data_IF_251035946154
#
_entry.id   IF_251035946154
#
_cell.length_a   1.000
_cell.length_b   1.000
_cell.length_c   1.000
_cell.angle_alpha   90.00
_cell.angle_beta   90.00
_cell.angle_gamma   90.00
#
_symmetry.space_group_name_H-M   'P 1'
#
loop_
_entity.id
_entity.type
_entity.pdbx_description
1 polymer ?
#
# COMPACT_ATOMS: atom_id res chain seq x y z
N UNK A 1 -38.92 -1.10 0.37
CA UNK A 1 -37.97 -0.48 1.81
C UNK A 1 -39.06 0.71 1.70
N UNK A 2 -39.01 1.09 3.08
CA UNK A 2 -39.56 2.83 2.60
C UNK A 2 -38.44 3.38 3.55
N UNK A 3 -38.09 4.53 2.65
CA UNK A 3 -36.99 5.59 2.82
C UNK A 3 -37.38 6.22 4.07
N UNK A 4 -38.41 6.45 4.39
CA UNK A 4 -38.48 7.27 5.82
C UNK A 4 -38.24 6.67 7.23
N UNK A 5 -38.08 5.36 6.90
CA UNK A 5 -37.65 4.74 8.00
C UNK A 5 -36.32 4.72 8.37
N UNK A 6 -35.41 5.42 7.53
CA UNK A 6 -33.84 5.81 7.64
C UNK A 6 -33.83 7.46 8.02
N UNK A 7 -35.05 7.89 8.03
CA UNK A 7 -34.65 9.33 8.07
C UNK A 7 -34.78 9.46 10.00
N UNK A 8 -33.75 10.71 10.60
CA UNK A 8 -34.30 10.75 11.99
C UNK A 8 -35.48 11.47 12.53
N UNK A 9 -36.11 10.92 13.47
CA UNK A 9 -37.43 10.95 14.14
C UNK A 9 -36.99 12.25 15.02
N UNK A 10 -37.96 12.89 15.19
CA UNK A 10 -38.37 14.22 16.20
C UNK A 10 -37.32 13.98 17.49
N UNK A 11 -36.84 14.73 18.20
CA UNK A 11 -35.94 14.84 19.41
C UNK A 11 -35.25 13.43 19.25
N UNK A 12 -34.56 12.88 18.34
CA UNK A 12 -33.71 11.53 17.91
C UNK A 12 -32.10 12.20 18.37
N UNK A 13 -31.58 11.81 18.84
CA UNK A 13 -30.41 12.24 18.94
C UNK A 13 -29.44 11.34 18.09
N UNK A 14 -27.86 11.96 18.12
CA UNK A 14 -27.03 10.96 17.01
C UNK A 14 -27.13 10.20 17.34
N UNK A 15 -26.98 9.38 18.29
CA UNK A 15 -26.44 7.57 18.87
C UNK A 15 -27.29 6.93 19.10
N UNK A 16 -28.93 7.17 19.05
CA UNK A 16 -30.17 6.66 18.97
C UNK A 16 -30.20 6.36 17.70
N UNK A 17 -30.14 7.73 16.60
CA UNK A 17 -30.75 7.87 15.00
C UNK A 17 -29.65 6.63 14.75
N UNK A 18 -28.32 6.55 14.45
CA UNK A 18 -27.61 6.13 13.95
C UNK A 18 -27.35 4.34 14.06
N UNK A 19 -27.62 4.46 15.70
CA UNK A 19 -27.96 2.89 16.07
C UNK A 19 -28.97 2.09 15.85
N UNK A 20 -30.12 2.75 15.49
CA UNK A 20 -31.34 2.32 14.90
C UNK A 20 -30.95 1.77 13.09
N UNK A 21 -30.54 2.79 12.47
CA UNK A 21 -30.50 2.74 10.92
C UNK A 21 -29.70 1.61 10.53
N UNK A 22 -28.06 1.85 11.59
CA UNK A 22 -27.52 0.91 11.15
C UNK A 22 -27.82 -0.65 11.63
N UNK A 23 -28.72 -0.85 12.66
CA UNK A 23 -29.51 -1.95 12.20
C UNK A 23 -30.69 -2.35 11.25
N UNK A 24 -30.99 -1.48 10.66
CA UNK A 24 -32.06 -1.44 9.61
C UNK A 24 -31.63 -1.94 8.41
N UNK A 25 -30.05 -1.45 8.21
CA UNK A 25 -29.03 -1.47 7.43
C UNK A 25 -28.74 -3.01 7.27
N UNK A 26 -28.06 -3.24 8.10
CA UNK A 26 -28.31 -4.78 8.80
C UNK A 26 -29.04 -6.13 8.08
N UNK A 27 -30.49 -5.19 8.80
CA UNK A 27 -31.43 -6.39 8.40
C UNK A 27 -32.02 -6.71 6.93
N UNK A 28 -31.75 -5.69 6.38
CA UNK A 28 -31.58 -5.46 4.45
C UNK A 28 -30.65 -6.44 3.70
N UNK A 29 -28.97 -6.09 4.63
CA UNK A 29 -28.19 -7.28 3.89
C UNK A 29 -28.18 -8.34 4.18
N UNK A 30 -28.09 -8.87 5.62
CA UNK A 30 -28.58 -10.17 5.81
C UNK A 30 -29.97 -10.72 5.27
N UNK A 31 -30.72 -9.90 4.98
CA UNK A 31 -31.94 -10.60 3.74
C UNK A 31 -31.29 -10.63 1.90
N UNK A 32 -30.32 -10.39 2.01
CA UNK A 32 -29.29 -10.18 0.66
C UNK A 32 -30.05 -9.33 -0.34
N UNK A 33 -30.59 -8.11 0.46
CA UNK A 33 -31.22 -6.95 0.06
C UNK A 33 -30.04 -5.67 -0.52
N UNK A 34 -29.20 -6.06 -1.29
CA UNK A 34 -28.17 -5.57 -1.50
C UNK A 34 -28.42 -3.47 -2.36
N UNK A 35 -29.58 -3.85 -3.29
CA UNK A 35 -29.72 -2.20 -3.79
C UNK A 35 -30.90 -1.30 -2.42
N UNK A 36 -31.68 -2.33 -1.87
CA UNK A 36 -32.36 -1.51 -0.83
C UNK A 36 -31.30 -0.83 0.72
N UNK A 37 -30.42 -1.97 0.96
CA UNK A 37 -28.92 -1.31 2.04
C UNK A 37 -28.33 -0.37 1.03
N UNK A 38 -28.14 -0.25 -0.25
CA UNK A 38 -26.66 0.79 -0.67
C UNK A 38 -28.11 2.08 -0.71
N UNK A 39 -29.35 2.27 -1.39
CA UNK A 39 -30.17 3.16 -1.02
C UNK A 39 -30.58 3.67 0.25
N UNK A 40 -31.01 2.45 0.97
CA UNK A 40 -30.81 3.25 2.98
C UNK A 40 -29.69 3.91 3.02
N UNK A 41 -28.51 3.36 2.69
CA UNK A 41 -27.03 4.09 3.30
C UNK A 41 -27.16 5.11 2.71
N UNK A 42 -27.16 5.71 1.39
CA UNK A 42 -27.48 7.02 0.68
C UNK A 42 -28.17 8.12 1.09
N UNK A 43 -29.33 7.52 2.47
CA UNK A 43 -30.38 8.72 2.91
C UNK A 43 -29.17 9.25 4.75
N UNK A 44 -28.61 8.01 4.85
CA UNK A 44 -28.35 7.93 6.27
C UNK A 44 -26.92 8.44 6.21
N UNK A 45 -26.11 8.29 4.76
CA UNK A 45 -25.00 9.24 4.33
C UNK A 45 -25.04 10.70 4.67
N UNK A 46 -26.50 11.47 4.21
CA UNK A 46 -26.59 13.26 4.31
C UNK A 46 -26.14 13.70 5.61
N UNK A 47 -26.61 12.76 6.79
CA UNK A 47 -26.20 13.21 8.28
C UNK A 47 -25.16 12.78 8.77
N UNK A 48 -24.63 11.85 8.25
CA UNK A 48 -23.05 11.17 8.61
C UNK A 48 -21.52 11.71 8.29
N UNK A 49 -22.14 12.25 6.58
CA UNK A 49 -20.82 12.84 6.30
C UNK A 49 -20.15 14.18 7.00
N UNK A 50 -21.10 14.73 7.37
CA UNK A 50 -20.57 16.09 8.14
C UNK A 50 -20.26 15.84 9.57
N UNK A 51 -20.19 14.99 9.83
CA UNK A 51 -19.81 14.32 10.78
C UNK A 51 -18.47 13.46 10.96
N UNK A 52 -18.44 12.69 9.90
CA UNK A 52 -16.85 11.79 9.17
C UNK A 52 -15.97 13.01 9.12
N UNK A 53 -16.36 13.66 8.13
CA UNK A 53 -15.46 15.04 8.30
C UNK A 53 -15.11 16.10 9.33
N UNK A 54 -16.06 16.28 10.21
CA UNK A 54 -15.54 17.02 11.66
C UNK A 54 -14.82 15.95 12.32
N UNK A 55 -14.65 14.70 12.33
CA UNK A 55 -13.51 13.93 13.23
C UNK A 55 -12.64 14.05 12.68
N UNK A 56 -12.68 13.40 11.24
CA UNK A 56 -11.44 13.46 9.97
C UNK A 56 -10.24 14.88 10.47
N UNK A 57 -11.17 15.87 10.45
CA UNK A 57 -10.56 17.34 10.47
C UNK A 57 -9.66 17.13 12.11
N UNK A 58 -10.44 16.82 12.71
CA UNK A 58 -10.24 17.32 14.36
C UNK A 58 -8.70 15.73 14.25
N UNK A 59 -8.91 15.19 13.87
CA UNK A 59 -7.64 13.99 14.32
C UNK A 59 -6.46 14.63 13.36
N UNK A 60 -7.09 15.12 12.07
CA UNK A 60 -5.76 15.71 11.28
C UNK A 60 -5.20 16.96 11.74
N UNK A 61 -5.90 17.62 12.58
CA UNK A 61 -5.30 18.74 13.30
C UNK A 61 -4.26 18.45 14.55
N UNK A 62 -4.96 17.31 14.80
CA UNK A 62 -4.54 16.93 16.20
C UNK A 62 -2.77 16.24 15.59
N UNK A 63 -2.44 15.93 14.97
CA UNK A 63 -1.51 15.34 13.86
C UNK A 63 -0.47 16.26 12.77
N UNK A 64 -1.01 16.81 13.10
CA UNK A 64 -0.64 18.22 11.99
C UNK A 64 -0.47 17.31 10.41
N UNK A 65 -1.46 17.11 10.27
CA UNK A 65 -1.31 16.29 8.52
C UNK A 65 -1.68 17.34 7.55
N UNK A 66 -0.42 16.97 6.44
CA UNK A 66 -1.03 17.99 5.36
C UNK A 66 -2.18 18.44 4.66
N UNK A 67 -2.64 18.70 3.81
CA UNK A 67 -3.78 18.81 3.54
C UNK A 67 -3.71 17.44 2.24
N UNK A 68 -2.76 17.05 1.77
CA UNK A 68 -2.21 15.79 0.85
C UNK A 68 -3.22 14.48 1.41
N UNK A 69 -2.22 14.51 2.64
CA UNK A 69 -2.89 13.08 3.85
C UNK A 69 -3.80 13.18 4.46
N UNK A 70 -4.54 14.29 4.72
CA UNK A 70 -5.70 14.37 5.00
C UNK A 70 -7.05 14.01 4.15
N UNK A 71 -6.80 14.45 2.83
CA UNK A 71 -7.72 13.78 1.95
C UNK A 71 -7.59 12.53 1.29
N UNK A 72 -6.30 12.28 1.78
CA UNK A 72 -6.10 10.86 1.93
C UNK A 72 -6.22 9.83 2.96
N UNK A 73 -6.78 10.31 3.86
CA UNK A 73 -7.46 9.92 5.21
C UNK A 73 -8.73 9.95 4.81
N UNK A 74 -9.80 10.81 4.52
CA UNK A 74 -10.80 11.14 4.30
C UNK A 74 -11.09 10.57 3.22
N UNK A 75 -11.15 10.01 1.80
CA UNK A 75 -11.16 9.45 0.98
C UNK A 75 -11.56 8.08 1.59
N UNK A 76 -10.24 7.23 2.20
CA UNK A 76 -10.63 5.71 2.91
C UNK A 76 -10.94 5.39 3.87
N UNK A 77 -11.11 6.90 4.59
CA UNK A 77 -12.36 6.71 5.89
C UNK A 77 -13.76 6.88 5.28
N UNK A 78 -13.95 7.51 4.28
CA UNK A 78 -15.27 7.36 4.06
C UNK A 78 -15.90 5.63 3.17
N UNK A 79 -14.56 5.20 2.46
CA UNK A 79 -15.08 3.96 1.86
C UNK A 79 -15.16 3.00 3.09
N UNK A 80 -14.28 3.10 4.06
CA UNK A 80 -13.91 2.02 5.19
C UNK A 80 -15.43 1.86 6.05
N UNK A 81 -16.31 3.28 6.63
CA UNK A 81 -17.35 3.35 6.88
C UNK A 81 -18.20 2.95 6.27
N UNK A 82 -18.40 3.08 4.83
CA UNK A 82 -19.51 2.86 4.21
C UNK A 82 -20.13 1.28 3.96
N UNK A 83 -18.26 0.61 4.38
CA UNK A 83 -18.57 -0.86 4.06
C UNK A 83 -18.75 -1.64 5.79
N UNK A 84 -18.64 -0.75 6.76
CA UNK A 84 -18.75 -1.49 7.79
C UNK A 84 -19.55 -0.71 9.11
N UNK A 85 -20.55 0.42 8.62
CA UNK A 85 -21.58 1.43 9.39
C UNK A 85 -22.54 0.73 10.26
N UNK A 86 -23.08 -0.71 8.86
CA UNK A 86 -24.17 -1.85 9.46
C UNK A 86 -23.73 -2.41 10.85
N UNK A 87 -22.54 -2.47 11.35
CA UNK A 87 -21.55 -3.01 12.46
C UNK A 87 -21.86 -2.32 13.68
N UNK A 88 -22.60 -0.95 13.50
CA UNK A 88 -22.44 0.66 14.47
C UNK A 88 -23.25 0.00 15.85
N UNK A 89 -22.46 -0.49 16.61
CA UNK A 89 -23.69 -0.60 17.89
C UNK A 89 -24.69 -1.81 17.98
N UNK A 90 -23.31 -2.72 16.96
CA UNK A 90 -23.93 -3.92 16.84
C UNK A 90 -23.48 -5.05 17.95
N UNK A 91 -24.22 -5.74 19.05
CA UNK A 91 -24.27 -6.62 19.75
C UNK A 91 -22.73 -7.58 19.47
N UNK A 92 -22.97 -8.23 18.60
CA UNK A 92 -22.27 -9.53 17.75
C UNK A 92 -20.63 -8.98 17.34
N UNK A 93 -20.63 -7.46 17.29
CA UNK A 93 -19.13 -6.65 16.95
C UNK A 93 -19.02 -6.10 17.42
N UNK A 94 -19.43 -5.98 19.11
CA UNK A 94 -18.30 -5.79 20.54
C UNK A 94 -18.00 -6.35 21.38
N UNK A 95 -16.62 -6.01 21.69
CA UNK A 95 -16.32 -6.92 23.10
C UNK A 95 -16.92 -7.33 24.47
N UNK A 96 -18.05 -5.64 24.20
CA UNK A 96 -18.42 -5.51 25.84
C UNK A 96 -20.21 -5.64 25.09
N UNK A 97 -20.99 -6.68 24.83
CA UNK A 97 -22.24 -6.49 24.50
C UNK A 97 -23.00 -5.40 24.87
N UNK A 98 -23.29 -5.03 26.00
CA UNK A 98 -24.07 -3.78 26.69
C UNK A 98 -23.41 -2.42 26.52
N UNK A 99 -22.59 -2.49 25.79
CA UNK A 99 -22.15 -1.12 25.24
C UNK A 99 -22.46 -0.44 24.49
N UNK A 100 -22.70 0.69 24.49
CA UNK A 100 -22.86 1.31 23.07
C UNK A 100 -22.00 2.70 22.90
N UNK A 101 -21.44 2.88 22.31
CA UNK A 101 -20.63 3.97 21.81
C UNK A 101 -21.10 5.31 21.13
N UNK A 102 -20.84 6.14 20.78
CA UNK A 102 -20.88 7.17 20.29
C UNK A 102 -20.60 7.50 18.62
N UNK A 103 -21.13 8.36 17.67
CA UNK A 103 -20.79 8.28 16.49
C UNK A 103 -19.33 8.46 15.95
N UNK A 104 -18.95 9.76 16.59
CA UNK A 104 -17.47 10.11 16.47
C UNK A 104 -16.70 9.02 17.38
N UNK A 105 -16.96 8.45 17.88
CA UNK A 105 -15.95 7.22 18.56
C UNK A 105 -15.86 5.85 18.11
N UNK A 106 -16.88 5.92 16.92
CA UNK A 106 -16.94 4.67 16.43
C UNK A 106 -15.99 4.90 15.16
N UNK A 107 -16.31 5.90 14.45
CA UNK A 107 -15.79 6.54 13.23
C UNK A 107 -13.95 6.62 13.41
N UNK A 108 -13.63 7.46 14.99
CA UNK A 108 -12.26 7.53 15.50
C UNK A 108 -11.62 5.83 15.15
N UNK A 109 -12.23 4.94 15.72
CA UNK A 109 -11.66 3.71 16.33
C UNK A 109 -11.81 2.39 14.89
N UNK A 110 -12.96 3.20 14.34
CA UNK A 110 -12.60 2.12 12.63
C UNK A 110 -11.92 2.89 11.69
N UNK A 111 -11.25 3.89 11.43
CA UNK A 111 -10.53 4.74 10.58
C UNK A 111 -9.32 4.94 10.79
N UNK A 112 -8.82 4.35 12.31
CA UNK A 112 -7.57 4.46 12.97
C UNK A 112 -6.21 4.19 12.25
N UNK A 113 -6.51 3.18 10.85
CA UNK A 113 -5.97 2.46 10.04
C UNK A 113 -5.74 3.29 8.87
N UNK A 114 -6.44 3.85 8.24
CA UNK A 114 -6.91 4.40 7.70
C UNK A 114 -5.57 5.96 7.07
N UNK A 115 -5.42 6.92 8.47
CA UNK A 115 -4.57 7.44 8.63
C UNK A 115 -2.95 7.23 8.35
N UNK A 116 -2.98 5.97 9.31
CA UNK A 116 -1.55 5.25 8.99
C UNK A 116 -1.55 5.21 7.51
N UNK A 117 -2.21 4.40 6.97
CA UNK A 117 -2.40 4.04 5.05
C UNK A 117 -2.24 4.95 4.22
N UNK A 118 -2.56 6.25 4.51
CA UNK A 118 -2.46 7.52 4.31
C UNK A 118 -1.00 8.70 4.26
N UNK A 119 -1.19 8.22 5.35
CA UNK A 119 0.49 8.86 5.93
C UNK A 119 1.85 7.68 5.03
N UNK A 120 1.31 6.64 4.96
CA UNK A 120 2.83 5.75 4.91
C UNK A 120 2.73 5.73 2.87
N UNK A 121 1.50 6.10 2.57
CA UNK A 121 1.76 6.94 1.28
C UNK A 121 2.28 8.11 0.71
N UNK A 122 1.93 9.36 1.31
CA UNK A 122 1.96 10.94 1.07
C UNK A 122 3.67 10.73 1.55
N UNK A 123 4.14 9.73 2.40
CA UNK A 123 5.55 10.33 2.97
C UNK A 123 6.63 9.27 2.80
N UNK A 124 6.11 8.14 1.55
CA UNK A 124 6.91 6.86 1.20
C UNK A 124 7.67 5.95 2.17
N UNK A 125 6.61 6.13 3.40
CA UNK A 125 7.22 5.16 4.32
C UNK A 125 6.53 4.15 4.94
N UNK A 126 7.00 2.50 4.90
CA UNK A 126 6.43 1.40 5.76
C UNK A 126 5.55 1.74 6.98
N UNK A 127 4.48 0.84 6.54
CA UNK A 127 3.41 0.84 7.75
C UNK A 127 3.19 0.95 9.01
N UNK A 128 4.67 0.05 9.33
CA UNK A 128 5.01 -0.01 10.86
C UNK A 128 6.10 0.95 11.55
N UNK A 129 5.85 2.21 10.28
CA UNK A 129 6.98 3.82 10.95
C UNK A 129 5.93 4.41 11.18
N UNK A 130 4.72 4.35 10.67
CA UNK A 130 3.64 5.21 10.61
C UNK A 130 3.17 5.64 12.17
N UNK A 131 3.09 4.41 13.06
CA UNK A 131 2.62 4.49 14.75
C UNK A 131 3.81 5.30 15.20
N UNK A 132 4.89 4.60 15.22
CA UNK A 132 5.92 5.68 15.80
C UNK A 132 6.28 7.13 15.38
N UNK A 133 5.51 7.79 14.20
CA UNK A 133 5.80 9.01 13.52
C UNK A 133 4.62 9.93 14.01
N UNK A 134 3.38 8.73 14.36
CA UNK A 134 2.27 9.37 14.95
C UNK A 134 2.51 9.72 17.03
N UNK A 135 3.36 9.05 17.34
CA UNK A 135 3.63 9.00 18.50
C UNK A 135 4.82 10.43 18.54
N UNK A 136 5.36 10.28 17.69
CA UNK A 136 6.24 11.34 17.53
C UNK A 136 5.91 12.92 17.58
N UNK A 137 4.90 12.83 16.32
CA UNK A 137 4.06 13.98 16.29
C UNK A 137 3.55 14.12 17.06
N UNK A 138 2.33 13.53 18.11
CA UNK A 138 2.24 13.89 19.53
C UNK A 138 2.68 14.30 20.49
N UNK A 139 3.68 13.47 21.16
CA UNK A 139 4.77 14.30 21.83
C UNK A 139 5.29 15.62 21.57
N UNK A 140 5.74 15.78 20.22
CA UNK A 140 6.22 17.18 20.15
C UNK A 140 5.09 18.45 20.10
N UNK A 141 3.83 18.04 20.22
CA UNK A 141 2.72 19.23 20.22
C UNK A 141 2.55 19.49 21.37
N UNK A 142 2.50 18.13 22.07
CA UNK A 142 2.23 18.17 23.49
C UNK A 142 3.73 19.03 23.91
N UNK A 143 4.74 19.02 23.95
CA UNK A 143 6.46 20.00 24.06
C UNK A 143 6.09 21.17 23.72
N UNK A 144 5.43 21.32 22.91
CA UNK A 144 5.12 22.77 22.03
C UNK A 144 4.18 23.14 23.12
N UNK A 145 3.15 23.11 23.24
CA UNK A 145 2.21 23.66 24.14
C UNK A 145 2.24 23.64 25.40
N UNK A 146 2.96 22.43 26.24
CA UNK A 146 3.43 23.15 27.79
C UNK A 146 4.85 23.74 28.03
N UNK A 147 5.50 23.86 27.18
CA UNK A 147 7.17 24.92 26.75
C UNK A 147 6.73 26.31 26.48
N UNK A 148 5.70 26.48 25.93
CA UNK A 148 5.46 27.71 24.77
C UNK A 148 6.55 27.56 23.99
N UNK A 149 7.12 26.82 23.61
CA UNK A 149 8.21 26.96 22.61
C UNK A 149 7.23 26.40 20.97
N UNK A 150 7.87 26.94 20.05
CA UNK A 150 7.95 26.53 18.53
C UNK A 150 8.41 25.32 18.10
N UNK A 151 8.30 24.55 16.98
CA UNK A 151 8.32 23.42 16.54
C UNK A 151 9.24 22.77 16.75
N UNK A 152 10.15 23.64 15.68
CA UNK A 152 11.59 24.38 15.37
C UNK A 152 12.43 23.61 16.49
N UNK A 153 12.14 24.45 17.97
CA UNK A 153 12.87 24.37 19.27
C UNK A 153 12.44 23.13 19.81
N UNK A 154 11.73 22.14 19.68
CA UNK A 154 11.52 20.73 20.05
C UNK A 154 12.53 19.88 19.63
N UNK A 155 13.61 19.82 20.81
CA UNK A 155 15.25 18.74 20.22
C UNK A 155 14.09 17.73 20.18
N UNK A 156 14.98 16.43 19.78
CA UNK A 156 14.77 15.04 19.70
C UNK A 156 14.99 14.36 21.45
N UNK A 157 15.96 15.28 22.23
CA UNK A 157 15.83 14.24 23.20
C UNK A 157 14.94 14.61 24.10
N UNK A 158 14.19 15.55 24.14
CA UNK A 158 12.64 16.37 24.39
C UNK A 158 11.97 15.26 23.97
N UNK A 159 11.82 14.86 23.05
CA UNK A 159 10.73 13.85 22.07
C UNK A 159 10.89 13.03 22.63
N UNK A 160 11.93 12.39 22.92
CA UNK A 160 12.70 10.78 23.59
C UNK A 160 12.39 10.67 25.07
N UNK A 161 12.40 11.80 25.65
CA UNK A 161 12.24 11.38 27.43
C UNK A 161 10.45 11.46 27.59
N UNK A 162 9.73 12.49 26.82
CA UNK A 162 8.35 12.67 26.53
C UNK A 162 7.95 11.08 26.31
N UNK A 163 8.82 10.58 25.74
CA UNK A 163 7.85 9.15 24.99
C UNK A 163 8.49 8.06 26.09
N UNK A 164 9.68 8.28 26.98
CA UNK A 164 9.71 7.76 27.50
C UNK A 164 11.00 6.72 27.27
N UNK A 165 11.84 6.59 26.15
CA UNK A 165 11.82 5.90 25.16
C UNK A 165 11.15 4.63 24.08
N UNK A 166 10.22 4.77 24.72
CA UNK A 166 9.61 3.67 23.63
C UNK A 166 9.35 4.36 21.77
N UNK A 167 10.08 4.95 21.55
CA UNK A 167 10.81 5.32 20.27
C UNK A 167 12.60 5.05 20.43
N UNK A 168 13.19 4.53 19.27
CA UNK A 168 14.64 4.75 19.68
C UNK A 168 14.75 5.71 18.99
N UNK A 169 16.07 7.06 20.19
CA UNK A 169 16.35 8.46 19.23
C UNK A 169 16.84 8.18 17.46
N UNK A 170 17.53 7.07 17.01
CA UNK A 170 17.84 6.88 15.73
C UNK A 170 16.68 7.06 14.77
N UNK A 171 15.11 6.39 15.18
CA UNK A 171 13.90 6.56 14.53
C UNK A 171 13.53 7.44 14.47
N UNK A 172 13.58 8.60 15.87
CA UNK A 172 13.00 10.00 16.06
C UNK A 172 13.55 10.73 15.15
N UNK A 173 15.50 10.35 14.75
CA UNK A 173 16.08 11.04 14.29
C UNK A 173 14.89 10.82 12.65
N UNK A 174 15.34 10.00 12.11
CA UNK A 174 15.19 9.10 10.14
C UNK A 174 13.50 9.67 10.25
N UNK A 175 12.60 9.40 11.08
CA UNK A 175 10.98 10.29 11.08
C UNK A 175 11.24 11.21 10.95
N UNK A 176 12.03 12.59 11.64
CA UNK A 176 11.37 14.19 11.36
C UNK A 176 12.48 14.20 10.43
N UNK A 177 13.03 13.79 9.71
CA UNK A 177 13.67 14.19 8.50
C UNK A 177 12.95 13.92 7.57
N UNK A 178 12.21 12.54 7.73
CA UNK A 178 11.05 12.81 6.66
C UNK A 178 9.99 13.77 6.56
N UNK A 179 9.96 14.38 7.29
CA UNK A 179 8.75 15.02 8.00
C UNK A 179 9.19 16.49 7.40
N UNK A 180 10.28 17.06 7.61
CA UNK A 180 10.76 17.91 7.05
C UNK A 180 10.84 18.46 5.40
N UNK A 181 10.67 17.29 5.02
CA UNK A 181 10.58 16.72 3.31
C UNK A 181 12.23 17.22 3.10
N UNK A 182 12.28 17.09 1.82
CA UNK A 182 13.59 17.54 1.17
C UNK A 182 13.40 19.03 0.66
N UNK A 183 14.24 20.04 0.78
CA UNK A 183 14.16 21.24 0.46
C UNK A 183 14.29 21.17 -1.09
N UNK A 184 13.74 21.93 -2.01
CA UNK A 184 14.27 21.90 -3.61
C UNK A 184 16.05 22.24 -3.79
N UNK A 185 16.57 21.65 -4.71
CA UNK A 185 17.68 22.42 -4.68
C UNK A 185 17.57 23.60 -5.09
N UNK A 186 16.67 24.29 -6.09
CA UNK A 186 16.30 25.21 -6.73
C UNK A 186 16.00 26.65 -5.38
N UNK A 187 15.51 26.35 -4.47
CA UNK A 187 15.84 27.01 -3.34
C UNK A 187 16.69 26.76 -2.72
N UNK A 188 17.66 26.33 -2.25
CA UNK A 188 18.24 25.43 -1.70
C UNK A 188 20.03 26.59 -2.49
N UNK A 189 19.92 26.66 -3.66
CA UNK A 189 20.55 27.66 -4.81
C UNK A 189 20.29 28.84 -3.95
N UNK A 190 18.96 29.01 -4.53
CA UNK A 190 18.14 30.54 -4.08
C UNK A 190 19.02 31.44 -2.66
N UNK A 191 18.79 30.16 -1.70
CA UNK A 191 19.24 31.03 -0.25
C UNK A 191 20.79 31.01 -0.31
N UNK A 192 21.70 30.60 -1.33
CA UNK A 192 23.07 30.98 -1.62
C UNK A 192 23.74 30.04 -0.78
N UNK A 193 23.23 28.63 -0.58
CA UNK A 193 23.74 27.67 -0.15
C UNK A 193 24.55 26.90 -1.02
N UNK A 194 25.98 26.61 -1.36
CA UNK A 194 26.27 25.67 -2.07
C UNK A 194 25.88 24.24 -1.53
N UNK A 195 24.73 24.41 -3.02
CA UNK A 195 24.48 22.86 -3.17
C UNK A 195 25.86 21.59 -3.73
N UNK A 196 26.83 21.71 -3.17
CA UNK A 196 27.77 20.16 -3.61
C UNK A 196 26.81 19.70 -4.17
N UNK A 197 26.22 19.33 -5.63
CA UNK A 197 25.60 18.69 -6.11
C UNK A 197 27.01 17.39 -6.15
N UNK A 198 26.23 16.61 -5.27
CA UNK A 198 27.05 14.61 -5.48
C UNK A 198 27.21 14.76 -7.12
N UNK A 199 28.04 14.86 -7.63
CA UNK A 199 28.22 14.44 -8.87
C UNK A 199 27.63 12.61 -8.39
N UNK A 200 26.76 12.54 -9.45
CA UNK A 200 25.98 11.87 -9.20
C UNK A 200 26.73 10.14 -9.64
N UNK A 201 27.27 9.51 -8.47
CA UNK A 201 27.73 8.10 -7.97
C UNK A 201 26.50 7.40 -7.27
N UNK A 202 25.73 7.50 -8.07
CA UNK A 202 25.18 6.84 -8.25
C UNK A 202 25.09 5.22 -8.71
N UNK A 203 26.40 5.08 -9.61
CA UNK A 203 26.74 4.06 -10.94
C UNK A 203 27.64 2.93 -9.45
N UNK A 204 27.86 3.90 -8.80
CA UNK A 204 28.74 2.44 -7.40
C UNK A 204 28.07 2.48 -6.19
N UNK A 205 27.02 2.67 -5.75
CA UNK A 205 26.02 2.63 -4.38
C UNK A 205 24.68 1.94 -4.80
N UNK A 206 24.51 1.97 -6.00
CA UNK A 206 23.77 0.40 -6.99
C UNK A 206 24.41 0.18 -7.83
N UNK A 207 25.32 -0.87 -7.55
CA UNK A 207 26.47 -1.18 -9.06
C UNK A 207 25.80 -1.70 -10.24
N UNK A 208 26.05 -0.72 -11.26
CA UNK A 208 25.15 -1.09 -12.58
C UNK A 208 25.49 -2.73 -12.85
N UNK A 209 26.04 -3.35 -12.53
CA UNK A 209 26.36 -4.86 -12.50
C UNK A 209 26.09 -5.85 -11.11
N UNK A 210 25.17 -6.73 -11.78
CA UNK A 210 25.15 -8.16 -10.79
C UNK A 210 26.38 -8.06 -10.07
N UNK A 211 26.81 -8.46 -8.55
CA UNK A 211 27.69 -9.20 -8.31
C UNK A 211 28.31 -10.11 -8.88
N UNK A 212 29.71 -10.38 -8.87
CA UNK A 212 29.63 -11.57 -9.95
C UNK A 212 29.35 -13.11 -9.17
N UNK A 213 29.21 -13.23 -8.23
CA UNK A 213 28.21 -13.82 -7.44
C UNK A 213 27.22 -14.44 -7.84
N UNK A 214 26.44 -13.18 -7.75
CA UNK A 214 24.76 -12.90 -8.21
C UNK A 214 24.47 -13.29 -9.68
N UNK A 215 24.75 -13.11 -10.73
CA UNK A 215 25.64 -13.38 -11.94
C UNK A 215 25.62 -14.56 -12.23
N UNK A 216 27.06 -15.39 -11.62
CA UNK A 216 26.72 -17.01 -11.38
C UNK A 216 25.67 -17.67 -11.51
N UNK A 217 24.90 -17.25 -10.20
CA UNK A 217 24.11 -17.89 -9.64
C UNK A 217 23.09 -17.87 -10.76
N UNK A 218 22.77 -16.55 -11.24
CA UNK A 218 21.45 -16.50 -12.47
C UNK A 218 21.94 -17.19 -13.80
N UNK A 219 23.52 -17.18 -13.96
CA UNK A 219 23.94 -17.83 -15.33
C UNK A 219 23.20 -19.19 -14.95
N UNK A 220 24.03 -19.98 -14.04
CA UNK A 220 23.61 -21.61 -13.54
C UNK A 220 22.41 -21.49 -14.13
N UNK A 221 20.84 -20.69 -13.28
CA UNK A 221 19.77 -20.84 -12.95
C UNK A 221 19.02 -20.68 -14.70
N UNK A 222 19.72 -19.65 -15.21
CA UNK A 222 19.15 -19.57 -17.26
C UNK A 222 19.82 -20.44 -17.82
N UNK A 223 21.12 -21.52 -17.81
CA UNK A 223 21.29 -22.74 -17.84
C UNK A 223 20.25 -23.60 -18.33
N UNK A 224 19.43 -23.57 -17.32
CA UNK A 224 18.27 -25.08 -16.99
C UNK A 224 17.53 -24.55 -17.77
N UNK A 225 17.17 -23.00 -18.69
CA UNK A 225 15.46 -22.55 -19.08
C UNK A 225 16.42 -22.61 -20.51
N UNK A 226 15.45 -23.21 -21.26
CA UNK A 226 15.52 -22.93 -22.82
C UNK A 226 15.02 -21.44 -23.05
N UNK A 227 15.32 -21.29 -24.60
CA UNK A 227 14.54 -19.57 -24.93
C UNK A 227 13.46 -19.71 -24.72
N UNK A 228 12.37 -20.44 -24.76
CA UNK A 228 10.59 -20.38 -24.95
C UNK A 228 10.39 -20.59 -23.39
N UNK A 229 11.01 -21.60 -22.44
CA UNK A 229 11.48 -20.78 -21.16
C UNK A 229 11.55 -19.48 -20.59
N UNK A 230 12.75 -18.47 -21.45
CA UNK A 230 12.54 -17.56 -20.65
C UNK A 230 11.85 -16.67 -21.90
N UNK A 231 10.88 -16.68 -22.53
CA UNK A 231 10.01 -16.13 -23.17
C UNK A 231 8.54 -15.88 -22.15
N UNK A 232 7.97 -17.15 -21.96
CA UNK A 232 7.26 -17.74 -20.78
C UNK A 232 7.34 -16.82 -19.38
N UNK A 233 8.86 -16.44 -19.17
CA UNK A 233 9.19 -15.85 -17.79
C UNK A 233 8.59 -14.48 -17.80
N UNK A 234 9.52 -13.70 -19.26
CA UNK A 234 9.34 -12.49 -19.74
C UNK A 234 7.86 -12.23 -19.44
N UNK A 235 7.08 -12.80 -20.04
CA UNK A 235 5.36 -12.61 -19.95
C UNK A 235 4.71 -12.56 -18.89
N UNK A 236 5.08 -13.80 -18.23
CA UNK A 236 4.66 -13.78 -16.78
C UNK A 236 4.85 -12.72 -15.68
N UNK A 237 5.99 -12.06 -15.45
CA UNK A 237 6.49 -11.04 -15.04
C UNK A 237 5.96 -9.72 -15.61
N UNK A 238 5.74 -9.73 -16.83
CA UNK A 238 4.81 -8.49 -17.26
C UNK A 238 6.06 -7.72 -18.24
N UNK A 239 6.89 -8.01 -18.82
CA UNK A 239 8.29 -7.27 -18.99
C UNK A 239 8.27 -7.40 -20.36
N UNK A 240 7.30 -8.22 -21.65
CA UNK A 240 6.75 -7.96 -22.88
C UNK A 240 5.53 -6.54 -22.86
N UNK A 241 5.19 -6.05 -21.76
CA UNK A 241 3.99 -4.93 -21.64
C UNK A 241 2.59 -5.06 -21.36
N UNK A 242 2.24 -4.29 -21.06
CA UNK A 242 0.73 -4.39 -20.41
C UNK A 242 -0.29 -5.90 -21.20
N UNK A 243 -0.18 -5.66 -22.99
CA UNK A 243 -1.07 -6.24 -23.26
C UNK A 243 -0.35 -7.88 -23.22
N UNK A 244 0.49 -8.29 -23.40
CA UNK A 244 1.25 -9.81 -23.05
C UNK A 244 0.89 -10.01 -21.71
N UNK A 245 1.04 -9.43 -20.92
CA UNK A 245 0.92 -9.86 -19.58
C UNK A 245 -0.78 -10.46 -18.75
N UNK A 246 -1.83 -9.53 -19.72
CA UNK A 246 -3.28 -9.92 -19.75
C UNK A 246 -3.94 -10.83 -20.29
N UNK A 247 -2.83 -11.22 -22.06
CA UNK A 247 -2.88 -12.60 -22.54
C UNK A 247 -3.10 -13.67 -21.95
N UNK A 248 -4.27 -14.42 -21.52
CA UNK A 248 -4.56 -16.19 -21.37
C UNK A 248 -3.44 -16.14 -22.48
N UNK A 249 -3.10 -17.76 -21.96
CA UNK A 249 -2.09 -18.56 -22.01
C UNK A 249 -2.64 -19.38 -23.43
N UNK A 250 -4.07 -19.94 -23.51
CA UNK A 250 -4.35 -20.06 -25.08
C UNK A 250 -4.00 -18.95 -26.50
N UNK A 251 -3.99 -18.09 -25.67
CA UNK A 251 -3.57 -16.74 -26.69
C UNK A 251 -2.24 -16.26 -27.04
N UNK A 252 -1.65 -16.65 -25.84
CA UNK A 252 -0.19 -16.40 -25.96
C UNK A 252 0.39 -17.55 -26.87
N UNK A 253 0.17 -18.74 -26.41
CA UNK A 253 0.59 -20.00 -27.37
C UNK A 253 0.88 -19.57 -28.93
N UNK A 254 -0.30 -19.25 -29.47
CA UNK A 254 -0.29 -19.30 -30.83
C UNK A 254 -0.01 -18.03 -31.61
N UNK A 255 0.86 -17.05 -30.72
CA UNK A 255 1.78 -15.82 -31.15
C UNK A 255 2.93 -16.45 -31.92
N UNK A 256 3.56 -16.16 -32.98
CA UNK A 256 4.46 -16.56 -33.81
C UNK A 256 5.61 -17.09 -33.45
N UNK A 257 6.17 -15.82 -32.64
CA UNK A 257 7.17 -16.38 -31.33
C UNK A 257 7.24 -17.04 -30.40
N UNK A 258 5.94 -17.56 -30.22
CA UNK A 258 5.78 -18.93 -29.26
C UNK A 258 6.14 -20.05 -29.96
N UNK A 259 5.15 -20.26 -31.06
CA UNK A 259 5.42 -21.15 -32.20
C UNK A 259 6.71 -21.47 -32.77
N UNK A 260 7.74 -20.79 -33.15
CA UNK A 260 9.01 -20.63 -33.30
C UNK A 260 9.96 -21.05 -32.10
N UNK A 261 9.71 -20.25 -30.92
CA UNK A 261 10.79 -21.20 -30.03
C UNK A 261 10.37 -22.47 -29.38
N UNK A 262 9.21 -22.81 -29.80
CA UNK A 262 8.43 -23.90 -29.51
C UNK A 262 8.90 -25.10 -30.45
N UNK A 263 9.07 -25.26 -31.43
CA UNK A 263 9.75 -25.48 -32.83
C UNK A 263 11.27 -25.89 -32.52
N UNK A 264 12.23 -24.54 -31.70
CA UNK A 264 12.92 -24.93 -31.56
C UNK A 264 13.75 -25.35 -30.04
N UNK A 265 12.62 -25.67 -29.45
CA UNK A 265 12.72 -26.69 -28.18
C UNK A 265 12.80 -28.07 -28.03
N UNK A 266 14.26 -28.20 -28.05
CA UNK A 266 15.16 -29.94 -28.19
C UNK A 266 14.61 -30.50 -26.63
N UNK A 267 13.94 -29.71 -25.97
CA UNK A 267 14.03 -30.27 -24.65
C UNK A 267 12.79 -30.63 -24.03
N UNK A 268 11.45 -30.37 -25.28
CA UNK A 268 10.12 -30.77 -24.99
C UNK A 268 10.05 -32.12 -25.60
N UNK A 269 9.28 -33.38 -25.04
CA UNK A 269 9.19 -34.48 -24.89
C UNK A 269 7.97 -34.63 -26.28
N UNK A 270 6.77 -33.86 -25.69
CA UNK A 270 5.57 -33.83 -26.48
C UNK A 270 5.06 -32.28 -27.48
N UNK A 271 4.75 -31.62 -27.91
CA UNK A 271 4.82 -31.02 -28.84
C UNK A 271 3.26 -30.89 -29.26
N UNK A 272 2.75 -31.49 -28.73
CA UNK A 272 1.10 -32.12 -29.47
C UNK A 272 0.14 -31.01 -28.99
N UNK A 273 0.46 -30.36 -27.47
CA UNK A 273 -0.48 -29.65 -26.86
C UNK A 273 0.25 -28.13 -26.51
N UNK A 274 0.17 -26.95 -27.29
CA UNK A 274 1.25 -25.97 -26.85
C UNK A 274 0.61 -25.84 -25.20
N UNK A 275 -0.68 -25.36 -25.26
CA UNK A 275 -0.97 -24.90 -23.54
C UNK A 275 -1.12 -25.28 -22.75
N UNK A 276 -0.70 -26.70 -22.77
CA UNK A 276 -0.27 -27.78 -22.00
C UNK A 276 1.08 -28.04 -21.38
N UNK A 277 1.97 -27.74 -22.40
CA UNK A 277 3.76 -27.27 -22.90
C UNK A 277 3.72 -26.11 -21.96
N UNK A 278 3.10 -25.16 -22.03
CA UNK A 278 3.25 -23.59 -21.36
C UNK A 278 3.31 -23.44 -20.17
N UNK A 279 1.87 -24.21 -19.70
CA UNK A 279 1.87 -24.52 -18.04
C UNK A 279 2.68 -25.03 -17.31
N UNK A 280 3.66 -26.65 -18.23
CA UNK A 280 4.37 -27.51 -17.38
C UNK A 280 5.97 -26.17 -17.50
N UNK A 281 6.00 -25.61 -18.66
CA UNK A 281 7.31 -25.11 -18.42
C UNK A 281 7.29 -23.77 -17.10
N UNK A 282 5.91 -23.16 -17.12
CA UNK A 282 5.56 -22.04 -16.30
C UNK A 282 6.18 -22.70 -14.75
N UNK A 283 5.38 -24.28 -14.65
CA UNK A 283 5.52 -24.69 -13.56
C UNK A 283 7.59 -25.06 -13.16
N UNK A 284 8.18 -25.44 -14.39
CA UNK A 284 9.48 -25.32 -13.91
C UNK A 284 10.22 -24.28 -13.93
N UNK A 285 9.86 -23.24 -14.60
CA UNK A 285 10.51 -21.93 -14.50
C UNK A 285 10.28 -21.27 -12.41
N UNK A 286 9.23 -21.55 -12.60
CA UNK A 286 8.61 -21.12 -11.16
C UNK A 286 9.86 -22.09 -10.06
N UNK A 287 10.03 -23.25 -10.17
CA UNK A 287 10.80 -24.12 -9.67
C UNK A 287 12.13 -23.47 -9.35
N UNK A 288 12.73 -23.30 -10.91
CA UNK A 288 14.21 -22.53 -11.33
C UNK A 288 14.21 -21.80 -10.07
N UNK A 289 13.28 -20.39 -10.31
CA UNK A 289 12.82 -19.22 -9.52
C UNK A 289 12.90 -19.64 -7.90
N UNK A 290 12.23 -20.68 -7.38
CA UNK A 290 12.42 -20.58 -5.91
C UNK A 290 13.78 -21.89 -5.43
N UNK A 291 14.55 -21.93 -6.42
CA UNK A 291 15.96 -22.18 -5.88
C UNK A 291 16.61 -21.47 -6.07
N UNK A 292 16.66 -19.85 -6.48
CA UNK A 292 17.26 -18.85 -6.00
C UNK A 292 17.01 -18.56 -5.15
N UNK A 293 16.13 -18.66 -4.24
CA UNK A 293 15.30 -17.91 -3.15
C UNK A 293 16.05 -18.25 -1.96
N UNK A 294 17.86 -17.48 -1.51
CA UNK A 294 18.16 -17.49 -0.47
C UNK A 294 19.58 -17.73 -0.39
N UNK A 295 19.97 -17.60 -2.01
CA UNK A 295 21.10 -17.74 -2.67
C UNK A 295 21.22 -16.41 -3.68
N UNK A 296 21.07 -15.84 -3.95
CA UNK A 296 21.17 -14.24 -4.45
C UNK A 296 20.45 -13.27 -2.88
N UNK A 297 21.12 -12.01 -2.83
CA UNK A 297 21.03 -11.18 -1.94
C UNK A 297 19.50 -10.44 -2.40
N UNK A 298 18.30 -10.61 -1.47
CA UNK A 298 17.48 -10.14 -1.74
C UNK A 298 17.74 -8.12 -2.77
N UNK A 299 18.25 -7.43 -2.14
CA UNK A 299 19.38 -6.38 -2.78
C UNK A 299 19.50 -6.53 -3.93
N UNK A 300 20.35 -7.80 -4.66
CA UNK A 300 20.33 -7.87 -5.71
C UNK A 300 19.37 -8.16 -6.70
N UNK A 301 18.11 -9.21 -6.34
CA UNK A 301 16.86 -9.18 -6.71
C UNK A 301 15.88 -8.51 -7.49
N UNK A 302 15.22 -7.81 -6.29
CA UNK A 302 14.72 -6.57 -6.26
C UNK A 302 14.71 -5.33 -7.96
N UNK A 303 16.39 -5.51 -8.47
CA UNK A 303 15.69 -4.23 -9.65
C UNK A 303 16.94 -5.17 -11.05
N UNK A 304 17.76 -6.20 -10.82
CA UNK A 304 18.65 -6.69 -11.93
C UNK A 304 18.28 -8.16 -12.26
N UNK A 305 17.16 -9.17 -11.68
CA UNK A 305 16.72 -10.12 -12.11
C UNK A 305 15.72 -9.43 -13.30
N UNK A 306 14.85 -8.69 -13.64
CA UNK A 306 14.53 -8.03 -14.38
C UNK A 306 15.45 -7.50 -15.40
N UNK A 307 16.63 -6.64 -15.35
CA UNK A 307 17.25 -6.68 -16.45
C UNK A 307 18.17 -7.65 -17.18
N UNK A 308 18.40 -8.44 -16.56
CA UNK A 308 18.68 -9.72 -16.66
C UNK A 308 18.01 -10.53 -18.04
N UNK A 309 16.99 -10.99 -17.03
CA UNK A 309 16.26 -11.51 -18.34
C UNK A 309 15.60 -10.71 -19.32
N UNK A 310 15.99 -9.58 -19.53
CA UNK A 310 15.23 -8.44 -20.49
C UNK A 310 16.56 -8.44 -21.68
N UNK A 311 17.76 -8.66 -20.92
CA UNK A 311 19.18 -8.62 -21.97
C UNK A 311 18.96 -9.85 -22.58
N UNK A 312 18.86 -11.26 -21.73
CA UNK A 312 18.61 -12.03 -22.31
C UNK A 312 17.71 -12.66 -23.52
N UNK A 313 16.44 -11.53 -22.86
CA UNK A 313 15.51 -11.92 -23.95
C UNK A 313 15.82 -11.02 -25.63
N UNK A 314 16.38 -9.98 -25.32
CA UNK A 314 17.09 -8.90 -26.78
C UNK A 314 18.03 -9.88 -26.92
N UNK A 315 18.69 -10.77 -26.61
CA UNK A 315 19.82 -11.55 -27.97
C UNK A 315 18.59 -12.66 -28.35
N UNK A 316 17.57 -13.07 -27.69
CA UNK A 316 17.01 -14.55 -28.08
C UNK A 316 16.06 -14.00 -29.39
N UNK A 317 15.69 -12.54 -29.22
CA UNK A 317 14.72 -11.83 -30.32
C UNK A 317 15.61 -11.32 -31.85
N UNK A 318 17.16 -11.65 -31.25
CA UNK A 318 17.68 -10.75 -32.50
C UNK A 318 17.94 -12.00 -33.79
#
# INVERSE_FOLDING_TARGET
MRTEDFKRKENEDNKAYFTRVAKLIRELKAAGKEKESTEAYTVVYQELCPIIKKVIECESRAYRLDDATMYEYLRRADDVISRTFDRYNDPDHLKEKDKQFGIEVFIKVTTKYCMRDALARTLCIGLDQCKPLLKIRRAREKLCKMYRIDRESVTIDMIFNELEGAVPKDKIIALSKVEKGFVSLDQTRENGEQVDVYEDNYDHIFGNELSEKGKAELDKASAKMSDLDVYILVKEFGLLGKSFRRMEMCDFVITPTFQELLEEDSMIRSKEDPVKTAYNKKAKIMKILAELSGKASESDVQGFLVSYFMKRWEQIEK
#
